data_IF_826447275139
#
_entry.id   IF_826447275139
#
_cell.length_a   1.000
_cell.length_b   1.000
_cell.length_c   1.000
_cell.angle_alpha   90.00
_cell.angle_beta   90.00
_cell.angle_gamma   90.00
#
_symmetry.space_group_name_H-M   'P 1'
#
loop_
_entity.id
_entity.type
_entity.pdbx_description
1 polymer ?
#
# COMPACT_ATOMS: atom_id res chain seq x y z
N UNK A 1 -23.89 -9.31 7.18
CA UNK A 1 -23.03 -9.95 6.60
C UNK A 1 -22.82 -10.90 5.39
N UNK A 2 -22.02 -10.74 4.60
CA UNK A 2 -21.86 -11.80 3.34
C UNK A 2 -21.54 -12.96 3.96
N UNK A 3 -22.03 -14.31 3.25
CA UNK A 3 -22.49 -15.76 3.37
C UNK A 3 -21.25 -16.14 2.56
N UNK A 4 -20.65 -15.54 1.92
CA UNK A 4 -19.95 -15.81 0.72
C UNK A 4 -18.61 -15.57 0.75
N UNK A 5 -16.98 -15.91 0.26
CA UNK A 5 -15.87 -15.51 0.40
C UNK A 5 -15.52 -15.33 -1.13
N UNK A 6 -14.96 -14.75 -2.05
CA UNK A 6 -14.39 -14.79 -3.43
C UNK A 6 -12.84 -13.90 -3.39
N UNK A 7 -12.46 -14.70 -3.76
CA UNK A 7 -10.89 -13.87 -4.39
C UNK A 7 -10.64 -13.55 -5.67
N UNK A 8 -10.27 -12.56 -6.31
CA UNK A 8 -10.06 -12.01 -7.18
C UNK A 8 -8.77 -11.18 -7.57
N UNK A 9 -8.38 -11.31 -8.59
CA UNK A 9 -6.83 -10.45 -9.08
C UNK A 9 -7.89 -9.04 -9.47
N UNK A 10 -7.14 -7.65 -8.87
CA UNK A 10 -7.66 -6.89 -9.34
C UNK A 10 -7.11 -5.91 -10.28
N UNK A 11 -7.39 -5.55 -11.42
CA UNK A 11 -6.64 -4.74 -12.72
C UNK A 11 -7.25 -3.56 -12.65
N UNK A 12 -6.39 -2.45 -12.82
CA UNK A 12 -6.63 -1.35 -12.94
C UNK A 12 -7.25 -0.68 -14.20
N UNK A 13 -7.61 0.07 -14.60
CA UNK A 13 -8.59 0.86 -15.17
C UNK A 13 -7.27 1.15 -16.81
N UNK A 14 -6.13 1.00 -16.79
CA UNK A 14 -5.29 0.45 -18.12
C UNK A 14 -5.39 -0.81 -17.98
N UNK A 15 -5.61 -1.61 -17.69
CA UNK A 15 -6.23 -3.13 -17.53
C UNK A 15 -4.68 -4.14 -17.55
N UNK A 16 -3.55 -3.30 -16.08
CA UNK A 16 -2.68 -4.04 -15.86
C UNK A 16 -3.00 -4.45 -14.39
N UNK A 17 -2.49 -5.38 -14.15
CA UNK A 17 -2.73 -6.27 -12.31
C UNK A 17 -2.47 -4.85 -11.29
N UNK A 18 -3.36 -4.22 -10.37
CA UNK A 18 -2.97 -3.51 -9.20
C UNK A 18 -2.00 -4.15 -8.54
N UNK A 19 -1.12 -3.32 -7.88
CA UNK A 19 -0.33 -3.89 -6.75
C UNK A 19 -0.89 -3.25 -5.52
N UNK A 20 -1.98 -4.04 -5.50
CA UNK A 20 -2.48 -4.08 -4.07
C UNK A 20 -2.25 -5.03 -2.87
N UNK A 21 -0.99 -5.68 -2.63
CA UNK A 21 -0.55 -6.59 -1.53
C UNK A 21 -0.53 -5.59 -0.28
N UNK A 22 -1.31 -6.69 0.55
CA UNK A 22 -1.39 -6.34 2.10
C UNK A 22 -2.38 -4.97 2.20
N UNK A 23 -3.31 -4.81 1.18
CA UNK A 23 -4.23 -3.99 0.39
C UNK A 23 -4.25 -3.44 1.92
N UNK A 24 -4.17 -1.32 2.28
CA UNK A 24 -5.02 -0.59 3.23
C UNK A 24 -5.96 0.14 2.42
N UNK A 25 -7.41 0.03 3.08
CA UNK A 25 -8.27 1.11 2.56
C UNK A 25 -9.30 2.03 3.10
N UNK A 26 -9.10 3.12 2.90
CA UNK A 26 -9.17 4.18 3.41
C UNK A 26 -10.24 5.27 2.89
N UNK A 27 -11.66 5.86 3.00
CA UNK A 27 -12.32 6.64 2.50
C UNK A 27 -11.73 7.90 2.54
N UNK A 28 -11.65 9.23 1.59
CA UNK A 28 -11.38 10.46 2.03
C UNK A 28 -12.75 11.40 1.01
N UNK A 29 -13.47 11.65 1.77
CA UNK A 29 -14.38 12.17 0.96
C UNK A 29 -15.68 11.09 0.64
N UNK A 30 -15.74 11.10 -0.89
CA UNK A 30 -16.49 10.32 -2.31
C UNK A 30 -15.68 8.95 -2.26
N UNK A 31 -14.24 9.41 -2.33
CA UNK A 31 -13.27 8.32 -2.60
C UNK A 31 -12.90 7.34 -2.22
N UNK A 32 -12.55 6.28 -2.29
CA UNK A 32 -11.74 5.54 -1.74
C UNK A 32 -10.67 5.09 -2.28
N UNK A 33 -9.38 5.31 -1.07
CA UNK A 33 -7.88 5.03 -1.48
C UNK A 33 -7.50 3.66 -1.12
N UNK A 34 -7.16 3.05 -1.66
CA UNK A 34 -6.08 1.69 -1.91
C UNK A 34 -4.69 1.59 -1.89
N UNK A 35 -4.14 1.38 -0.77
CA UNK A 35 -2.65 1.28 -0.72
C UNK A 35 -2.05 -0.22 -0.67
N UNK A 36 -1.11 -0.41 -1.16
CA UNK A 36 -0.13 -1.75 -1.24
C UNK A 36 0.50 -1.67 -1.57
N UNK A 37 1.60 -2.85 -1.44
CA UNK A 37 2.88 -2.86 -1.71
C UNK A 37 2.79 -3.38 -3.14
N UNK A 38 4.20 -3.25 -3.72
CA UNK A 38 3.99 -3.47 -5.06
C UNK A 38 4.98 -4.64 -5.25
N UNK A 39 4.90 -5.37 -5.48
CA UNK A 39 5.04 -6.94 -5.83
C UNK A 39 5.84 -7.85 -7.36
N UNK A 40 5.54 -6.58 -8.35
CA UNK A 40 5.79 -7.06 -9.59
C UNK A 40 7.27 -7.74 -9.84
N UNK A 41 8.34 -7.68 -9.08
CA UNK A 41 9.81 -7.79 -9.08
C UNK A 41 9.89 -9.16 -8.07
N UNK A 42 9.16 -9.68 -7.09
CA UNK A 42 9.08 -10.40 -6.06
C UNK A 42 8.82 -9.58 -4.58
N UNK A 43 9.66 -9.65 -3.27
CA UNK A 43 9.03 -9.77 -2.39
C UNK A 43 9.88 -8.20 -1.34
N UNK A 44 10.87 -8.45 -1.79
CA UNK A 44 11.69 -7.16 -1.56
C UNK A 44 10.98 -5.91 -1.73
N UNK A 45 11.50 -4.86 -0.80
CA UNK A 45 10.27 -3.78 -1.03
C UNK A 45 10.43 -3.01 -2.97
N UNK A 46 9.75 -2.39 -2.84
CA UNK A 46 9.47 -1.78 -4.25
C UNK A 46 8.70 -0.54 -4.26
N UNK A 47 8.34 -0.15 -3.06
CA UNK A 47 7.74 1.07 -3.09
C UNK A 47 6.05 0.58 -2.83
N UNK A 48 5.09 1.39 -2.72
CA UNK A 48 3.94 0.97 -1.90
C UNK A 48 3.01 1.98 -3.44
N UNK A 49 2.17 1.26 -3.69
CA UNK A 49 1.31 1.75 -5.01
C UNK A 49 -0.34 2.47 -3.93
N UNK A 50 -0.87 3.31 -4.79
CA UNK A 50 -2.09 3.90 -4.34
C UNK A 50 -2.99 3.73 -5.74
N UNK A 51 -3.96 3.41 -5.48
CA UNK A 51 -5.15 3.16 -6.51
C UNK A 51 -6.64 3.64 -5.75
N UNK A 52 -7.74 4.62 -6.49
CA UNK A 52 -8.74 5.06 -6.51
C UNK A 52 -9.94 4.42 -6.66
N UNK A 53 -10.77 4.38 -6.16
CA UNK A 53 -12.26 3.72 -6.69
C UNK A 53 -13.53 4.82 -5.91
N UNK A 54 -14.64 4.77 -6.52
CA UNK A 54 -15.93 4.81 -5.57
C UNK A 54 -16.60 3.88 -5.88
N UNK A 55 -16.69 2.85 -6.63
CA UNK A 55 -17.20 1.34 -6.77
C UNK A 55 -16.81 0.08 -6.65
N UNK A 56 -15.53 -0.06 -6.55
CA UNK A 56 -14.76 -1.29 -6.07
C UNK A 56 -14.61 -2.08 -7.11
N UNK A 57 -15.24 -1.49 -8.44
CA UNK A 57 -14.98 -2.39 -9.23
C UNK A 57 -13.43 -1.15 -10.52
N UNK A 58 -14.17 0.03 -10.87
CA UNK A 58 -12.76 0.51 -11.43
C UNK A 58 -11.70 1.13 -10.76
N UNK A 59 -10.58 0.41 -10.29
CA UNK A 59 -9.70 0.76 -9.66
C UNK A 59 -8.33 2.05 -10.55
N UNK A 60 -8.50 2.56 -10.24
CA UNK A 60 -7.71 4.11 -10.90
C UNK A 60 -6.11 4.24 -10.36
N UNK A 61 -5.09 3.85 -11.02
CA UNK A 61 -3.62 4.08 -10.85
C UNK A 61 -3.22 5.27 -10.68
N UNK A 62 -2.58 5.76 -9.23
CA UNK A 62 -1.84 6.54 -9.09
C UNK A 62 -0.28 6.59 -9.21
N UNK A 63 0.00 4.86 -9.38
CA UNK A 63 1.45 5.08 -9.34
C UNK A 63 2.17 4.74 -7.98
N UNK A 64 2.95 4.85 -8.05
CA UNK A 64 4.27 4.69 -6.30
C UNK A 64 4.11 6.19 -5.45
N UNK A 65 3.41 5.73 -4.50
CA UNK A 65 2.94 7.58 -3.38
C UNK A 65 4.38 7.40 -2.78
N UNK A 66 5.03 5.96 -2.13
CA UNK A 66 5.99 5.31 -1.11
C UNK A 66 7.03 4.84 -1.63
N UNK A 67 8.19 5.67 -2.18
CA UNK A 67 9.40 5.30 -3.23
C UNK A 67 10.24 4.07 -2.17
N UNK A 68 10.90 3.55 -2.60
CA UNK A 68 12.10 3.26 -2.15
C UNK A 68 12.79 3.68 -1.41
N UNK A 69 13.46 3.89 -0.38
CA UNK A 69 14.10 4.67 0.89
C UNK A 69 15.92 4.28 0.22
N UNK A 70 16.79 5.79 0.65
CA UNK A 70 17.96 5.57 0.65
C UNK A 70 18.98 4.11 1.23
N UNK A 71 19.69 3.64 0.60
CA UNK A 71 20.27 2.98 1.30
C UNK A 71 20.90 2.56 2.48
N UNK A 72 20.59 1.44 3.37
CA UNK A 72 20.53 1.54 4.73
C UNK A 72 19.34 1.48 5.85
N UNK A 73 18.61 2.09 5.05
CA UNK A 73 17.60 2.61 5.61
C UNK A 73 16.37 1.28 5.84
N UNK A 74 15.26 1.75 6.71
CA UNK A 74 14.48 0.51 6.84
C UNK A 74 13.97 0.13 6.10
N UNK A 75 13.10 0.80 4.61
CA UNK A 75 12.74 0.39 3.58
C UNK A 75 13.52 1.00 2.42
N UNK A 76 14.81 0.16 2.19
CA UNK A 76 15.83 0.27 1.68
C UNK A 76 15.03 -1.03 0.25
N UNK A 77 15.90 -0.81 -0.82
CA UNK A 77 14.98 -1.93 -1.67
C UNK A 77 16.18 -3.71 -1.51
N UNK A 78 16.48 -3.95 -0.27
CA UNK A 78 16.96 -4.66 0.37
C UNK A 78 15.97 -5.33 1.50
N UNK A 79 15.12 -4.67 1.71
CA UNK A 79 14.34 -4.97 3.01
C UNK A 79 13.07 -4.60 2.75
N UNK A 80 11.52 -5.44 4.01
CA UNK A 80 10.83 -5.88 3.25
C UNK A 80 10.09 -4.61 3.77
N UNK A 81 8.63 -4.37 2.87
CA UNK A 81 7.46 -3.48 3.32
C UNK A 81 6.62 -3.76 3.29
N UNK A 82 5.34 -3.76 4.09
CA UNK A 82 4.30 -4.54 3.90
C UNK A 82 3.01 -3.84 5.04
N UNK A 83 2.04 -3.97 4.21
CA UNK A 83 0.79 -4.04 5.23
C UNK A 83 0.32 -2.24 4.71
N UNK A 84 0.60 -1.50 4.04
CA UNK A 84 0.46 -0.06 4.92
C UNK A 84 -0.64 0.41 4.77
N UNK A 85 -0.91 1.29 5.74
CA UNK A 85 -2.46 2.19 6.00
C UNK A 85 -2.37 3.12 6.44
N UNK A 86 -3.08 4.13 5.65
CA UNK A 86 -2.99 5.54 5.39
C UNK A 86 -4.27 6.24 6.41
N UNK A 87 -3.87 7.27 7.15
CA UNK A 87 -4.87 7.94 8.20
C UNK A 87 -4.66 9.03 8.09
N UNK A 88 -5.80 10.12 8.18
CA UNK A 88 -5.54 11.48 7.95
C UNK A 88 -5.72 11.99 9.45
N UNK A 89 -4.79 13.24 9.87
CA UNK A 89 -4.48 13.80 11.29
C UNK A 89 -5.19 15.10 11.41
N UNK A 90 -6.71 15.11 11.44
CA UNK A 90 -7.25 15.76 11.51
C UNK A 90 -6.91 17.19 12.69
N UNK A 91 -6.02 17.07 13.57
CA UNK A 91 -5.32 18.37 14.33
C UNK A 91 -4.08 18.98 13.71
N UNK A 92 -3.57 18.62 13.12
CA UNK A 92 -2.30 18.34 11.81
C UNK A 92 -2.77 18.93 10.03
N UNK A 93 -3.85 18.18 9.73
CA UNK A 93 -4.20 18.17 8.49
C UNK A 93 -3.54 17.45 7.46
N UNK A 94 -2.13 16.15 7.99
CA UNK A 94 -1.79 15.73 7.42
C UNK A 94 -2.34 14.30 7.38
N UNK A 95 -1.94 13.63 5.85
CA UNK A 95 -1.74 12.02 6.21
C UNK A 95 -1.08 11.82 6.34
N UNK A 96 -0.51 10.33 6.82
CA UNK A 96 0.19 9.24 7.62
C UNK A 96 -0.07 7.97 7.30
N UNK A 97 1.08 7.69 6.85
CA UNK A 97 1.70 6.34 6.36
C UNK A 97 2.09 5.05 7.28
N UNK A 98 1.16 4.41 8.44
CA UNK A 98 2.02 3.33 9.18
C UNK A 98 2.27 2.14 8.34
N UNK A 99 3.38 1.67 7.96
CA UNK A 99 3.94 0.25 7.50
C UNK A 99 4.68 -0.41 8.50
N UNK A 100 4.78 -1.97 8.02
CA UNK A 100 5.08 -3.25 8.63
C UNK A 100 6.31 -3.00 7.68
N UNK A 101 7.53 -2.33 8.77
CA UNK A 101 9.31 -2.60 8.01
C UNK A 101 10.01 -3.49 8.96
N UNK A 102 10.49 -4.52 7.76
CA UNK A 102 11.10 -5.65 8.36
C UNK A 102 12.41 -5.89 7.44
N UNK A 103 13.13 -7.06 8.01
CA UNK A 103 14.35 -7.37 7.22
C UNK A 103 13.70 -8.84 6.63
N UNK A 104 14.67 -9.25 5.31
CA UNK A 104 14.03 -10.66 4.68
C UNK A 104 13.59 -11.95 5.68
N UNK A 105 14.58 -11.92 7.11
CA UNK A 105 14.15 -13.43 7.55
C UNK A 105 12.87 -12.50 8.70
N UNK A 106 12.33 -11.46 8.73
CA UNK A 106 11.80 -11.04 9.52
C UNK A 106 11.96 -10.64 10.94
N UNK A 107 13.29 -10.53 11.29
CA UNK A 107 13.83 -10.32 12.84
C UNK A 107 13.89 -8.86 13.13
N UNK A 108 13.60 -8.03 12.18
CA UNK A 108 13.42 -6.66 12.62
C UNK A 108 12.21 -5.61 13.65
N UNK A 109 10.80 -6.21 12.56
CA UNK A 109 9.78 -5.83 13.49
C UNK A 109 9.23 -4.81 13.74
N UNK A 110 9.66 -3.68 13.19
CA UNK A 110 9.58 -2.17 13.25
C UNK A 110 8.56 -2.07 12.34
N UNK A 111 8.04 -0.69 12.75
CA UNK A 111 6.62 0.00 12.32
C UNK A 111 7.47 1.87 11.17
N UNK A 112 7.53 1.21 10.36
CA UNK A 112 7.97 2.58 9.69
C UNK A 112 6.65 3.57 9.39
N UNK A 113 7.12 5.25 9.40
CA UNK A 113 5.68 6.04 9.37
C UNK A 113 6.55 7.23 8.37
N UNK A 114 5.40 7.12 7.62
CA UNK A 114 6.08 8.35 6.29
C UNK A 114 4.33 9.59 6.59
N UNK A 115 4.96 10.72 6.10
CA UNK A 115 4.09 11.57 6.07
C UNK A 115 3.85 12.18 4.71
#
# INVERSE_FOLDING_TARGET
MADRFGAFLPHDTSGDVAQLHGIGLQKFGDTWYAYGENKVNGNLFQGVCCYTTTDFIAWRSHGIVLDVQEDGSALASDRIGERPKVLHCPATGKYVMYIHAETPDYGYAHIGVAV
#
